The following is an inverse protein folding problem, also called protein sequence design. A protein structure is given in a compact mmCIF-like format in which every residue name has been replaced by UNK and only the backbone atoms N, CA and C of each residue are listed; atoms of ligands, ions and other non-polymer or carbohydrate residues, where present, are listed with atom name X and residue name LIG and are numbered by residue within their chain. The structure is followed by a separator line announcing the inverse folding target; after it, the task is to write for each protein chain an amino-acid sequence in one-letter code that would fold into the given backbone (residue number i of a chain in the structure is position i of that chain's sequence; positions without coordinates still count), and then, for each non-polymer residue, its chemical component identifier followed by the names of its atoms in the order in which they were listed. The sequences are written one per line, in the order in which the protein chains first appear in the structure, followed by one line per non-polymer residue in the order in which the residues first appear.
data_IF_403423787892
#
_entry.id   IF_403423787892
#
_cell.length_a   1.000
_cell.length_b   1.000
_cell.length_c   1.000
_cell.angle_alpha   90.00
_cell.angle_beta   90.00
_cell.angle_gamma   90.00
#
_symmetry.space_group_name_H-M   'P 1'
#
loop_
_entity.id
_entity.type
_entity.pdbx_description
1 polymer ?
#
# COMPACT_ATOMS: atom_id res chain seq x y z
N UNK A 1 2.23 -23.16 -8.10
CA UNK A 1 1.75 -22.44 -9.38
C UNK A 1 2.33 -21.70 -10.42
N UNK A 2 1.93 -22.11 -11.94
CA UNK A 2 3.14 -22.37 -12.79
C UNK A 2 3.19 -20.54 -13.12
N UNK A 3 4.23 -20.44 -13.55
CA UNK A 3 3.63 -18.92 -13.77
C UNK A 3 3.65 -18.16 -15.28
N UNK A 4 2.97 -19.28 -16.08
CA UNK A 4 2.02 -19.33 -16.80
C UNK A 4 0.79 -18.30 -16.15
N UNK A 5 0.56 -18.91 -14.83
CA UNK A 5 -1.18 -18.61 -14.47
C UNK A 5 -0.91 -16.79 -13.90
N UNK A 6 -0.17 -16.45 -13.44
CA UNK A 6 0.59 -15.50 -13.25
C UNK A 6 0.61 -14.56 -14.59
N UNK A 7 1.40 -15.25 -15.77
CA UNK A 7 1.57 -14.25 -16.76
C UNK A 7 0.28 -14.13 -17.48
N UNK A 8 -0.56 -14.95 -17.69
CA UNK A 8 -2.02 -15.12 -17.78
C UNK A 8 -2.73 -14.32 -17.01
N UNK A 9 -2.74 -14.09 -15.89
CA UNK A 9 -3.46 -12.77 -15.51
C UNK A 9 -2.88 -11.56 -15.36
N UNK A 10 -1.44 -11.26 -15.70
CA UNK A 10 -1.03 -10.06 -16.11
C UNK A 10 -1.42 -9.60 -17.15
N UNK A 11 -1.23 -10.73 -18.93
CA UNK A 11 -2.11 -10.00 -19.60
C UNK A 11 -3.88 -9.78 -20.03
N UNK A 12 -4.68 -10.40 -19.08
CA UNK A 12 -5.93 -10.40 -19.02
C UNK A 12 -6.28 -9.31 -17.78
N UNK A 13 -5.42 -8.59 -17.23
CA UNK A 13 -5.54 -7.34 -15.94
C UNK A 13 -4.71 -6.36 -16.99
N UNK A 14 -3.65 -6.30 -18.07
CA UNK A 14 -2.76 -5.38 -19.27
C UNK A 14 -3.84 -6.16 -20.25
N UNK A 15 -4.48 -5.95 -21.33
CA UNK A 15 -3.97 -6.46 -22.47
C UNK A 15 -3.15 -5.60 -23.17
N UNK A 16 -1.83 -6.41 -23.50
CA UNK A 16 -0.58 -6.08 -23.85
C UNK A 16 -0.71 -5.26 -25.62
N UNK A 17 -1.20 -4.41 -25.68
CA UNK A 17 -0.56 -3.06 -26.23
C UNK A 17 0.87 -2.90 -26.18
N UNK A 18 1.53 -3.02 -27.03
CA UNK A 18 3.20 -2.77 -26.51
C UNK A 18 3.39 -1.34 -27.16
N UNK A 19 2.54 -0.98 -27.76
CA UNK A 19 2.35 0.91 -28.12
C UNK A 19 1.33 2.14 -26.63
N UNK A 20 1.88 1.34 -25.82
CA UNK A 20 1.16 1.98 -24.10
C UNK A 20 1.84 2.09 -23.33
N UNK A 21 3.28 2.25 -23.76
CA UNK A 21 4.20 1.96 -22.81
C UNK A 21 4.79 3.03 -22.37
N UNK A 22 3.75 4.39 -23.22
CA UNK A 22 3.99 5.75 -22.36
C UNK A 22 4.62 5.81 -21.44
N UNK A 23 5.47 6.03 -20.78
CA UNK A 23 6.03 7.61 -19.60
C UNK A 23 4.96 8.42 -19.51
N UNK A 24 3.87 8.16 -18.91
CA UNK A 24 2.68 9.12 -18.61
C UNK A 24 2.49 10.02 -17.29
N UNK A 25 2.50 11.00 -17.15
CA UNK A 25 1.86 11.74 -16.16
C UNK A 25 0.40 12.71 -16.50
N UNK A 26 -0.80 12.33 -15.40
CA UNK A 26 -1.90 12.60 -15.75
C UNK A 26 -2.11 13.39 -14.67
N UNK A 27 -3.20 14.49 -15.24
CA UNK A 27 -3.36 15.39 -13.82
C UNK A 27 -4.93 15.52 -13.62
N UNK A 28 -5.57 15.16 -12.58
CA UNK A 28 -7.05 15.23 -12.48
C UNK A 28 -7.57 16.24 -11.84
N UNK A 29 -8.48 16.39 -11.19
CA UNK A 29 -8.75 17.38 -10.13
C UNK A 29 -8.07 17.61 -8.85
N UNK A 30 -7.73 16.51 -8.09
CA UNK A 30 -7.19 16.32 -7.01
C UNK A 30 -5.96 15.42 -6.63
N UNK A 31 -5.61 14.81 -7.73
CA UNK A 31 -4.87 13.73 -7.85
C UNK A 31 -3.84 13.70 -9.25
N UNK A 32 -2.53 13.66 -9.17
CA UNK A 32 -1.58 13.35 -10.12
C UNK A 32 -1.15 11.76 -10.55
N UNK A 33 -1.10 11.42 -11.58
CA UNK A 33 -0.79 10.00 -11.65
C UNK A 33 0.57 9.63 -12.52
N UNK A 34 1.64 9.04 -12.06
CA UNK A 34 2.82 9.04 -12.91
C UNK A 34 2.80 7.21 -13.23
N UNK A 35 3.12 6.89 -14.42
CA UNK A 35 3.33 5.38 -14.59
C UNK A 35 5.11 5.64 -15.35
N UNK A 36 5.86 4.90 -14.51
CA UNK A 36 7.05 5.06 -15.44
C UNK A 36 7.47 6.51 -15.04
N UNK A 37 7.29 7.47 -14.21
CA UNK A 37 8.34 9.10 -14.95
C UNK A 37 9.43 8.81 -14.80
N UNK A 38 10.11 9.82 -15.90
CA UNK A 38 11.58 10.55 -16.15
C UNK A 38 11.59 11.74 -14.70
N UNK A 39 12.90 11.55 -14.57
CA UNK A 39 13.17 12.65 -13.60
C UNK A 39 12.62 13.73 -13.46
N UNK A 40 12.91 14.64 -14.78
CA UNK A 40 12.33 15.57 -15.63
C UNK A 40 10.81 15.57 -14.96
N UNK A 41 9.86 14.85 -15.16
CA UNK A 41 8.70 14.55 -15.33
C UNK A 41 8.02 14.85 -13.90
N UNK A 42 9.07 14.13 -12.88
CA UNK A 42 8.62 14.14 -11.41
C UNK A 42 9.34 15.43 -11.35
N UNK A 43 10.18 16.36 -11.79
CA UNK A 43 10.59 18.06 -11.54
C UNK A 43 9.12 18.42 -12.04
N UNK A 44 8.70 18.35 -13.07
CA UNK A 44 7.59 19.13 -13.68
C UNK A 44 6.54 19.17 -12.77
N UNK A 45 5.74 17.99 -12.01
CA UNK A 45 4.88 17.92 -10.61
C UNK A 45 5.47 18.64 -9.77
N UNK A 46 6.65 18.46 -9.39
CA UNK A 46 7.24 19.40 -7.99
C UNK A 46 6.56 21.16 -7.87
N UNK A 47 6.77 21.40 -9.36
CA UNK A 47 6.95 22.85 -9.56
C UNK A 47 5.35 23.15 -9.76
N UNK A 48 4.41 22.52 -10.35
CA UNK A 48 3.10 22.64 -10.56
C UNK A 48 2.46 21.84 -9.49
N UNK A 49 2.28 21.05 -9.15
CA UNK A 49 1.62 20.61 -7.46
C UNK A 49 1.13 21.93 -6.81
N UNK A 50 -0.36 21.75 -6.51
CA UNK A 50 -0.85 22.59 -6.03
C UNK A 50 -1.48 21.79 -4.44
N UNK A 51 -2.57 23.29 -3.94
CA UNK A 51 -2.93 22.41 -2.75
C UNK A 51 -3.92 21.75 -2.45
N UNK A 52 -4.78 21.80 -4.17
CA UNK A 52 -6.00 20.77 -4.03
C UNK A 52 -5.63 19.35 -4.47
N UNK A 53 -4.10 19.37 -5.02
CA UNK A 53 -3.70 17.70 -5.15
C UNK A 53 -3.09 17.17 -4.29
N UNK A 54 -4.17 16.13 -3.46
CA UNK A 54 -3.72 15.83 -2.55
C UNK A 54 -3.47 14.30 -2.62
N UNK A 55 -3.84 13.47 -3.74
CA UNK A 55 -3.77 12.25 -4.21
C UNK A 55 -2.45 12.27 -5.18
N UNK A 56 -1.29 11.34 -4.85
CA UNK A 56 -0.10 11.27 -5.77
C UNK A 56 -0.19 9.47 -5.87
N UNK A 57 -0.08 9.41 -7.45
CA UNK A 57 0.05 7.72 -7.81
C UNK A 57 1.39 7.40 -8.37
N UNK A 58 2.37 6.89 -8.04
CA UNK A 58 3.34 6.21 -8.40
C UNK A 58 3.57 5.16 -9.07
N UNK A 59 4.26 4.80 -10.03
CA UNK A 59 3.80 3.38 -10.87
C UNK A 59 4.77 3.01 -11.65
N UNK A 60 5.11 1.45 -11.72
CA UNK A 60 6.21 1.11 -12.41
C UNK A 60 7.91 1.79 -12.38
N UNK A 61 7.65 2.60 -11.45
CA UNK A 61 9.03 3.26 -11.05
C UNK A 61 10.66 2.57 -10.13
N UNK A 62 11.33 3.27 -10.74
CA UNK A 62 12.34 2.98 -9.40
C UNK A 62 12.30 3.48 -8.20
N UNK A 63 13.23 2.84 -7.05
CA UNK A 63 13.09 3.80 -5.92
C UNK A 63 13.77 4.96 -5.65
N UNK A 64 14.98 5.26 -6.97
CA UNK A 64 15.42 6.12 -6.87
C UNK A 64 14.92 7.64 -7.60
N UNK A 65 13.87 7.50 -8.61
CA UNK A 65 12.50 7.96 -9.15
C UNK A 65 11.66 8.10 -7.31
N UNK A 66 11.32 7.15 -7.20
CA UNK A 66 10.24 7.58 -6.00
C UNK A 66 10.92 8.35 -4.71
N UNK A 67 12.50 8.24 -4.68
CA UNK A 67 13.01 8.98 -3.53
C UNK A 67 13.28 10.46 -4.11
N UNK A 68 13.22 10.94 -5.26
CA UNK A 68 13.27 12.23 -5.79
C UNK A 68 11.99 12.73 -6.28
N UNK A 69 10.89 12.36 -5.93
CA UNK A 69 9.47 12.69 -5.98
C UNK A 69 8.67 12.74 -5.00
N UNK A 70 8.24 11.46 -4.15
CA UNK A 70 7.82 11.63 -2.85
C UNK A 70 8.62 12.43 -1.47
N UNK A 71 9.98 12.29 -1.33
CA UNK A 71 10.40 12.88 -0.37
C UNK A 71 10.21 14.54 -0.22
N UNK A 72 10.27 15.16 -1.57
CA UNK A 72 9.69 16.47 -1.69
C UNK A 72 8.53 17.00 -1.93
N UNK A 73 7.49 15.86 -1.68
CA UNK A 73 6.19 16.04 -2.16
C UNK A 73 5.74 15.74 -0.56
N UNK A 74 6.10 15.49 0.55
CA UNK A 74 5.75 14.78 1.66
C UNK A 74 6.00 16.27 2.63
N UNK A 75 7.33 17.29 2.04
CA UNK A 75 7.75 18.23 2.62
C UNK A 75 6.75 19.90 2.63
N UNK A 76 5.82 19.18 1.20
CA UNK A 76 4.77 19.91 0.57
C UNK A 76 3.27 20.51 1.48
N UNK A 77 3.08 19.16 2.70
CA UNK A 77 2.00 19.08 3.46
C UNK A 77 1.07 19.23 3.31
N UNK A 78 0.95 18.63 1.88
CA UNK A 78 -1.01 18.91 0.94
C UNK A 78 -1.28 17.13 1.13
N UNK A 79 -0.32 16.56 0.83
CA UNK A 79 -0.71 15.67 0.68
C UNK A 79 -1.58 14.46 1.60
N UNK A 80 -2.43 13.84 1.02
CA UNK A 80 -3.30 13.59 2.07
C UNK A 80 -3.38 11.61 1.75
N UNK A 81 -3.14 11.12 0.43
CA UNK A 81 -2.92 9.85 -0.29
C UNK A 81 -1.67 9.48 -1.04
N UNK A 82 -1.26 8.50 -0.81
CA UNK A 82 -0.10 7.89 -1.53
C UNK A 82 0.31 7.10 -2.07
N UNK A 83 0.33 6.73 -3.09
CA UNK A 83 0.60 5.32 -3.75
C UNK A 83 1.69 5.04 -4.64
N UNK A 84 1.95 3.76 -3.90
CA UNK A 84 3.49 3.55 -4.42
C UNK A 84 3.10 2.09 -4.88
N UNK A 85 2.96 1.73 -6.29
CA UNK A 85 2.53 0.40 -6.85
C UNK A 85 3.68 0.08 -8.25
N UNK A 86 3.87 -1.24 -7.72
CA UNK A 86 5.26 -1.65 -8.70
C UNK A 86 6.40 -1.30 -8.84
N UNK A 87 6.98 -0.79 -7.76
CA UNK A 87 8.10 -0.22 -7.51
C UNK A 87 8.85 -0.55 -6.54
N UNK A 88 9.90 -1.33 -6.29
CA UNK A 88 10.31 -2.22 -5.42
C UNK A 88 11.21 -1.02 -4.72
N UNK A 89 10.90 -0.74 -3.73
CA UNK A 89 11.61 0.07 -3.05
C UNK A 89 12.96 -0.33 -2.14
N UNK A 90 14.33 0.37 -2.08
CA UNK A 90 15.27 0.25 -1.15
C UNK A 90 14.93 0.21 0.10
N UNK A 91 15.88 0.00 1.09
CA UNK A 91 15.84 -0.19 2.11
C UNK A 91 16.34 1.52 2.94
N UNK A 92 17.50 1.92 1.81
CA UNK A 92 17.75 3.51 2.06
C UNK A 92 16.58 4.85 1.66
N UNK A 93 15.72 4.28 1.00
CA UNK A 93 14.30 4.71 0.46
C UNK A 93 13.25 4.71 1.73
N UNK A 94 13.27 3.56 2.31
CA UNK A 94 12.35 2.81 3.84
C UNK A 94 12.95 3.72 4.61
N UNK A 95 13.96 3.75 4.71
CA UNK A 95 14.40 4.44 6.34
C UNK A 95 14.23 5.98 6.12
N UNK A 96 14.93 6.56 4.82
CA UNK A 96 14.37 8.06 4.55
C UNK A 96 12.87 8.53 5.08
N UNK A 97 12.08 7.81 3.85
CA UNK A 97 10.69 7.59 4.31
C UNK A 97 10.28 8.05 5.53
N UNK A 98 10.46 6.53 6.64
CA UNK A 98 10.07 6.21 7.96
C UNK A 98 10.55 7.60 8.81
N UNK A 99 11.63 7.97 8.82
CA UNK A 99 12.27 9.23 9.45
C UNK A 99 10.97 10.16 9.29
N UNK A 100 10.72 10.20 8.17
CA UNK A 100 9.89 11.94 7.98
C UNK A 100 8.64 11.56 8.33
N UNK A 101 8.26 10.70 8.24
CA UNK A 101 6.40 9.75 8.86
C UNK A 101 6.47 9.99 10.23
N UNK A 102 7.96 10.07 11.29
CA UNK A 102 7.70 10.72 12.84
C UNK A 102 6.78 12.01 12.58
N UNK A 103 7.05 13.26 12.03
CA UNK A 103 6.99 14.35 12.03
C UNK A 103 5.58 14.68 11.38
N UNK A 104 5.19 13.47 10.20
CA UNK A 104 4.10 13.86 9.39
C UNK A 104 2.75 13.76 9.89
N UNK A 105 2.02 15.02 10.11
CA UNK A 105 0.86 15.29 10.08
C UNK A 105 -0.38 15.02 8.88
N UNK A 106 0.35 14.93 7.67
CA UNK A 106 -0.69 15.54 6.64
C UNK A 106 -1.36 13.84 5.68
N UNK A 107 -0.49 12.71 5.70
CA UNK A 107 -0.67 11.78 4.91
C UNK A 107 -1.68 10.72 5.89
N UNK A 108 -2.96 10.83 5.31
CA UNK A 108 -3.78 9.75 5.62
C UNK A 108 -4.30 8.56 5.35
N UNK A 109 -3.62 8.45 3.71
CA UNK A 109 -3.31 7.16 3.14
C UNK A 109 -2.32 6.64 3.26
N UNK A 110 -1.78 5.15 3.02
CA UNK A 110 -0.27 4.58 2.08
C UNK A 110 -0.51 3.64 1.93
N UNK A 111 -0.57 3.75 0.70
CA UNK A 111 -0.81 2.16 0.12
C UNK A 111 0.72 1.79 -0.35
N UNK A 112 1.32 1.16 -0.42
CA UNK A 112 2.59 0.47 -0.74
C UNK A 112 2.14 -1.22 -1.44
N UNK A 113 1.74 -1.36 -2.35
CA UNK A 113 0.79 -2.42 -3.18
C UNK A 113 2.20 -2.97 -4.69
N UNK A 114 1.57 -4.42 -4.38
CA UNK A 114 2.31 -4.81 -6.12
C UNK A 114 3.91 -5.12 -5.67
N UNK A 115 4.85 -5.66 -5.33
CA UNK A 115 6.06 -6.20 -4.37
C UNK A 115 6.78 -4.73 -4.38
N UNK A 116 5.99 -3.92 -3.57
CA UNK A 116 7.18 -2.43 -3.27
C UNK A 116 8.07 -2.55 -1.95
N UNK A 117 7.18 -3.34 -1.32
CA UNK A 117 8.20 -3.66 0.48
C UNK A 117 8.27 -5.15 0.74
N UNK A 118 8.99 -5.76 1.28
CA UNK A 118 9.29 -6.83 1.84
C UNK A 118 9.57 -6.86 3.20
N UNK A 119 9.47 -7.66 4.25
CA UNK A 119 9.39 -8.20 5.70
C UNK A 119 10.32 -6.98 6.21
N UNK A 120 11.86 -7.16 5.78
CA UNK A 120 12.86 -5.91 6.40
C UNK A 120 11.79 -4.29 6.17
N UNK A 121 11.73 -3.77 5.00
CA UNK A 121 10.93 -1.79 4.86
C UNK A 121 9.67 -2.49 5.73
N UNK A 122 8.85 -3.25 5.85
CA UNK A 122 7.89 -3.18 6.69
C UNK A 122 8.06 -2.91 8.00
N UNK A 123 9.37 -3.72 8.62
CA UNK A 123 9.77 -3.95 10.18
C UNK A 123 9.73 -2.68 10.32
N UNK A 124 10.77 -1.67 9.11
CA UNK A 124 11.44 -0.35 9.83
C UNK A 124 10.15 0.48 9.56
N UNK A 125 9.11 0.62 8.66
CA UNK A 125 8.16 1.53 8.25
C UNK A 125 7.26 1.43 9.40
N UNK A 126 6.72 0.14 10.52
CA UNK A 126 5.80 0.22 11.29
C UNK A 126 6.40 0.58 12.50
N UNK A 127 8.03 0.79 12.82
CA UNK A 127 8.04 1.03 14.07
C UNK A 127 8.37 2.84 13.85
N UNK A 128 8.55 3.78 12.74
CA UNK A 128 7.93 4.86 12.70
C UNK A 128 6.46 5.07 12.90
N UNK A 129 5.45 4.37 12.04
CA UNK A 129 4.06 5.01 11.54
C UNK A 129 3.31 4.55 13.37
N UNK A 130 3.77 3.62 14.52
CA UNK A 130 3.30 3.27 15.88
C UNK A 130 3.13 4.24 16.50
N UNK A 131 3.52 5.73 16.51
CA UNK A 131 3.85 6.73 17.15
C UNK A 131 2.77 7.72 16.13
N UNK A 132 2.58 7.73 14.63
CA UNK A 132 2.07 8.50 14.11
C UNK A 132 0.60 8.82 13.98
N UNK A 133 0.19 10.41 14.27
CA UNK A 133 -0.99 10.65 14.52
C UNK A 133 -1.85 10.84 13.61
N UNK A 134 -1.77 10.35 12.48
CA UNK A 134 -2.40 11.21 11.05
C UNK A 134 -3.03 9.92 10.34
N UNK A 135 -2.06 8.58 10.38
CA UNK A 135 -2.51 7.86 9.30
C UNK A 135 -3.47 7.11 9.41
N UNK A 136 -4.80 6.73 8.78
CA UNK A 136 -5.75 6.07 9.24
C UNK A 136 -5.80 5.11 8.01
N UNK A 137 -4.92 4.60 6.76
CA UNK A 137 -5.22 3.58 6.37
C UNK A 137 -3.64 3.24 5.50
N UNK A 138 -3.63 1.70 6.04
CA UNK A 138 -1.84 1.45 5.29
C UNK A 138 -2.53 -0.21 4.49
N UNK A 139 -2.04 0.03 3.33
CA UNK A 139 -2.29 -1.15 2.43
C UNK A 139 -0.79 -2.11 1.93
N UNK A 140 -0.23 -3.19 1.99
CA UNK A 140 0.46 -3.57 1.74
C UNK A 140 0.28 -4.94 1.14
N UNK A 141 -0.74 -4.46 0.34
CA UNK A 141 -1.61 -5.90 -0.48
C UNK A 141 -0.42 -6.21 -1.61
N UNK A 142 -0.70 -7.30 -1.98
CA UNK A 142 0.33 -7.84 -3.34
C UNK A 142 1.71 -8.19 -3.04
N UNK A 143 2.08 -7.29 -1.81
CA UNK A 143 3.64 -7.46 -1.45
C UNK A 143 4.40 -9.63 -0.99
N UNK A 144 4.19 -9.95 -2.29
CA UNK A 144 5.25 -11.33 -1.78
C UNK A 144 6.25 -11.49 -1.31
N UNK A 145 7.03 -10.26 -0.80
CA UNK A 145 8.17 -10.72 -0.50
C UNK A 145 7.61 -10.19 1.32
N UNK A 146 6.20 -10.32 1.38
CA UNK A 146 6.26 -9.96 3.32
C UNK A 146 5.59 -11.18 3.52
N UNK A 147 5.91 -11.75 4.91
CA UNK A 147 5.79 -12.76 5.27
C UNK A 147 5.94 -12.87 6.92
N UNK A 148 5.28 -14.26 7.36
CA UNK A 148 5.20 -14.02 8.81
C UNK A 148 6.30 -13.84 9.87
N UNK A 149 7.61 -13.68 9.22
CA UNK A 149 8.76 -12.53 9.49
C UNK A 149 8.52 -11.32 10.01
N UNK A 150 7.90 -10.16 9.52
CA UNK A 150 7.03 -8.81 9.93
C UNK A 150 6.07 -9.04 10.97
N UNK A 151 5.17 -9.78 11.27
CA UNK A 151 4.25 -10.24 11.89
C UNK A 151 4.41 -9.63 13.38
N UNK A 152 5.38 -10.20 13.80
CA UNK A 152 5.53 -9.60 15.23
C UNK A 152 5.85 -7.63 15.05
N UNK A 153 6.56 -7.36 14.51
CA UNK A 153 6.52 -5.65 14.65
C UNK A 153 5.00 -5.00 14.32
N UNK A 154 4.46 -5.79 12.96
CA UNK A 154 3.45 -5.41 12.74
C UNK A 154 2.07 -5.29 14.04
N UNK A 155 2.29 -6.75 14.61
CA UNK A 155 1.44 -6.97 15.68
C UNK A 155 1.72 -5.81 16.65
N UNK A 156 2.84 -5.29 17.12
CA UNK A 156 3.50 -4.25 17.80
C UNK A 156 2.99 -3.01 17.69
N UNK A 157 3.02 -2.59 16.18
CA UNK A 157 2.46 -1.47 15.62
C UNK A 157 0.89 -1.58 16.06
N UNK A 158 0.21 -2.89 15.64
CA UNK A 158 -1.54 -2.67 16.05
C UNK A 158 -1.40 -2.71 17.26
N UNK A 159 -1.05 -2.73 18.17
CA UNK A 159 -1.11 -2.51 19.83
C UNK A 159 -1.00 -1.13 20.39
N UNK A 160 0.07 -0.56 19.49
CA UNK A 160 0.62 0.90 19.67
C UNK A 160 -0.22 1.76 19.42
N UNK A 161 -0.60 1.88 18.08
CA UNK A 161 -1.19 3.09 17.18
C UNK A 161 -2.59 3.17 17.47
N UNK A 162 -2.77 4.34 17.64
CA UNK A 162 -4.22 4.80 18.11
C UNK A 162 -4.79 5.36 16.84
N UNK A 163 -4.63 5.34 15.34
CA UNK A 163 -4.95 6.33 14.66
C UNK A 163 -5.90 5.20 13.11
N UNK A 164 -4.36 4.58 13.17
CA UNK A 164 -4.94 3.20 11.74
C UNK A 164 -6.52 2.69 12.15
N UNK A 165 -6.83 2.98 11.13
CA UNK A 165 -8.15 2.12 11.30
C UNK A 165 -8.70 0.98 9.94
N UNK A 166 -7.90 1.06 8.76
CA UNK A 166 -7.78 -0.11 8.19
C UNK A 166 -6.39 -0.76 7.91
N UNK A 167 -6.14 -2.11 8.36
CA UNK A 167 -4.61 -2.51 7.43
C UNK A 167 -5.48 -3.55 6.09
N UNK A 168 -4.73 -3.45 5.12
CA UNK A 168 -4.70 -4.44 4.47
C UNK A 168 -3.14 -5.36 4.10
N UNK A 169 -3.46 -6.77 4.40
CA UNK A 169 -1.93 -7.46 3.96
C UNK A 169 -2.15 -8.59 3.23
N UNK A 170 -3.33 -8.88 2.08
CA UNK A 170 -4.16 -10.21 1.61
C UNK A 170 -3.07 -10.25 0.05
N UNK A 171 -2.40 -11.03 -0.34
CA UNK A 171 -1.91 -11.54 -1.78
C UNK A 171 -0.18 -10.98 -0.88
N UNK A 172 -0.20 -11.64 0.61
CA UNK A 172 1.30 -11.45 0.93
C UNK A 172 1.60 -13.30 1.08
N UNK A 173 2.41 -13.67 1.73
CA UNK A 173 3.48 -14.74 2.31
C UNK A 173 2.75 -14.97 3.32
N UNK A 174 2.08 -14.18 4.45
CA UNK A 174 1.93 -14.42 6.03
C UNK A 174 1.24 -15.85 6.41
N UNK A 175 1.48 -16.75 6.70
CA UNK A 175 0.66 -17.62 7.04
C UNK A 175 -0.62 -17.31 8.29
N UNK A 176 -0.96 -18.76 8.17
CA UNK A 176 -2.22 -18.67 9.28
C UNK A 176 -2.14 -18.33 10.05
N UNK A 177 -0.98 -19.00 10.95
CA UNK A 177 -0.04 -18.37 12.02
C UNK A 177 -0.59 -17.21 12.82
N UNK A 178 0.48 -16.19 11.65
CA UNK A 178 0.68 -15.10 11.84
C UNK A 178 -0.50 -13.97 11.38
N UNK A 179 -1.59 -14.53 10.44
CA UNK A 179 -2.99 -13.91 10.94
C UNK A 179 -3.36 -13.76 12.12
N UNK A 180 -3.41 -14.96 12.30
CA UNK A 180 -3.88 -15.22 14.10
C UNK A 180 -2.98 -14.57 15.13
N UNK A 181 -1.98 -14.18 15.03
CA UNK A 181 -1.24 -13.01 16.02
C UNK A 181 -1.38 -11.81 15.32
N UNK A 182 -1.93 -11.56 14.18
CA UNK A 182 -1.94 -9.90 13.69
C UNK A 182 -3.39 -9.74 14.51
N UNK A 183 -4.53 -10.56 14.62
CA UNK A 183 -5.56 -10.47 14.70
C UNK A 183 -5.77 -10.75 16.52
N UNK A 184 -4.71 -11.84 17.06
CA UNK A 184 -4.79 -11.09 19.06
C UNK A 184 -3.95 -9.92 19.14
N UNK A 185 -3.61 -9.48 18.56
CA UNK A 185 -2.94 -7.98 18.77
C UNK A 185 -3.71 -6.74 18.91
N UNK A 186 -5.11 -7.13 17.92
CA UNK A 186 -6.18 -6.16 18.11
C UNK A 186 -7.59 -6.56 19.47
N UNK A 187 -6.95 -7.29 20.24
CA UNK A 187 -7.95 -7.24 21.57
C UNK A 187 -7.26 -6.56 22.40
N UNK A 188 -6.22 -5.58 22.61
CA UNK A 188 -5.87 -4.80 23.15
C UNK A 188 -6.12 -3.32 22.20
N UNK A 189 -5.98 -3.23 20.99
CA UNK A 189 -6.46 -2.33 19.97
C UNK A 189 -8.06 -1.82 20.01
N UNK A 190 -8.61 -0.87 20.16
CA UNK A 190 -10.17 -0.34 20.08
C UNK A 190 -10.14 0.44 18.78
N UNK A 191 -8.98 1.05 18.23
CA UNK A 191 -8.68 2.15 16.75
C UNK A 191 -8.92 1.01 15.87
N UNK A 192 -8.42 0.05 15.17
CA UNK A 192 -8.01 -0.36 14.04
C UNK A 192 -9.52 -1.79 13.46
N UNK A 193 -10.15 -0.47 12.88
CA UNK A 193 -11.87 -1.27 13.02
C UNK A 193 -11.29 -2.58 11.90
N UNK A 194 -10.41 -2.45 11.01
CA UNK A 194 -10.88 -3.62 10.53
C UNK A 194 -9.07 -4.00 9.80
N UNK A 195 -8.62 -5.56 9.66
CA UNK A 195 -7.53 -6.11 8.95
C UNK A 195 -8.39 -6.85 7.90
N UNK A 196 -7.60 -6.95 6.73
CA UNK A 196 -8.58 -7.41 5.30
C UNK A 196 -7.10 -8.43 5.08
N UNK A 197 -7.55 -9.73 4.90
CA UNK A 197 -6.85 -10.89 4.53
C UNK A 197 -7.21 -11.86 3.09
N UNK A 198 -6.50 -12.61 2.86
CA UNK A 198 -6.49 -13.39 1.87
C UNK A 198 -8.01 -14.87 2.49
N UNK A 199 -8.56 -14.77 1.69
CA UNK A 199 -9.83 -15.69 1.78
C UNK A 199 -9.37 -16.92 2.67
N UNK A 200 -8.07 -17.68 1.87
CA UNK A 200 -7.61 -18.99 2.29
C UNK A 200 -7.16 -18.97 3.71
N UNK A 201 -7.39 -17.96 4.50
CA UNK A 201 -7.06 -18.60 5.91
C UNK A 201 -8.62 -17.80 7.05
N UNK A 202 -9.55 -17.74 5.79
CA UNK A 202 -11.08 -17.44 6.68
C UNK A 202 -11.82 -18.91 7.41
N UNK A 203 -11.39 -20.24 6.87
CA UNK A 203 -11.89 -21.38 8.05
C UNK A 203 -11.25 -21.39 9.01
N UNK A 204 -9.62 -20.94 9.09
CA UNK A 204 -8.89 -21.36 10.77
C UNK A 204 -9.13 -20.29 11.28
N UNK A 205 -9.33 -18.72 11.06
CA UNK A 205 -9.41 -17.87 11.52
C UNK A 205 -11.04 -17.67 11.92
N UNK A 206 -12.19 -18.17 11.22
CA UNK A 206 -13.48 -18.60 12.04
C UNK A 206 -13.32 -18.90 13.10
N UNK A 207 -12.68 -19.97 13.14
CA UNK A 207 -12.71 -21.57 13.91
C UNK A 207 -11.88 -20.77 15.48
N UNK A 208 -10.77 -20.13 15.70
CA UNK A 208 -9.98 -19.88 16.53
C UNK A 208 -10.47 -18.41 16.87
N UNK A 209 -11.34 -17.68 16.23
CA UNK A 209 -11.01 -16.40 16.77
C UNK A 209 -12.78 -16.21 17.09
N UNK A 210 -13.34 -16.76 16.78
CA UNK A 210 -14.71 -16.11 17.04
C UNK A 210 -15.32 -15.25 16.17
N UNK A 211 -16.54 -14.54 17.09
CA UNK A 211 -16.93 -13.07 16.66
C UNK A 211 -16.28 -11.88 16.19
N UNK A 212 -15.18 -11.75 16.17
CA UNK A 212 -13.89 -10.76 15.77
C UNK A 212 -14.64 -10.32 14.55
N UNK A 213 -15.47 -9.46 14.84
CA UNK A 213 -15.94 -8.53 13.33
C UNK A 213 -15.16 -7.64 12.98
N UNK A 214 -14.06 -7.43 13.10
CA UNK A 214 -12.91 -6.76 12.49
C UNK A 214 -12.14 -7.50 11.44
N UNK A 215 -11.79 -8.76 11.27
CA UNK A 215 -11.11 -9.55 10.27
C UNK A 215 -12.05 -9.37 9.06
N UNK A 216 -11.83 -8.69 7.97
CA UNK A 216 -12.35 -8.83 6.51
C UNK A 216 -11.63 -9.96 5.62
N UNK A 217 -12.20 -10.44 4.96
CA UNK A 217 -12.02 -11.62 3.67
C UNK A 217 -12.32 -11.43 2.65
N UNK A 218 -13.11 -10.27 2.14
CA UNK A 218 -14.13 -9.77 1.20
C UNK A 218 -13.24 -9.54 0.10
N UNK A 219 -12.07 -9.60 0.13
CA UNK A 219 -10.96 -9.29 -1.01
C UNK A 219 -11.40 -9.60 -2.50
N UNK A 220 -12.68 -8.66 -3.02
CA UNK A 220 -12.66 -8.76 -4.50
C UNK A 220 -11.54 -8.15 -5.38
N UNK A 221 -11.39 -8.42 -6.33
CA UNK A 221 -10.28 -7.25 -7.32
C UNK A 221 -11.31 -6.40 -7.62
N UNK A 222 -12.41 -6.00 -7.37
CA UNK A 222 -12.76 -4.80 -7.72
C UNK A 222 -12.63 -3.85 -6.36
N UNK A 223 -11.81 -4.43 -5.43
CA UNK A 223 -12.18 -3.94 -4.05
C UNK A 223 -10.35 -2.74 -4.51
N UNK A 224 -9.64 -3.85 -5.29
CA UNK A 224 -8.27 -3.54 -5.41
C UNK A 224 -8.11 -2.35 -6.18
N UNK A 225 -9.33 -1.74 -7.23
CA UNK A 225 -9.28 -1.46 -8.09
C UNK A 225 -9.89 0.04 -8.27
N UNK A 226 -11.24 0.17 -7.44
CA UNK A 226 -12.06 1.24 -7.16
C UNK A 226 -11.36 1.94 -6.28
N UNK A 227 -10.12 1.79 -5.33
CA UNK A 227 -9.46 2.70 -4.54
C UNK A 227 -8.13 3.22 -5.31
N UNK A 228 -7.88 2.56 -6.09
CA UNK A 228 -6.65 3.00 -7.47
C UNK A 228 -7.40 4.09 -8.53
N UNK A 229 -9.02 4.35 -8.39
CA UNK A 229 -9.31 5.36 -9.49
C UNK A 229 -9.55 4.55 -11.42
N UNK A 230 -8.77 3.54 -11.13
CA UNK A 230 -9.03 3.06 -12.49
C UNK A 230 -10.40 2.31 -13.06
N UNK A 231 -10.75 3.67 -13.68
CA UNK A 231 -12.42 2.78 -13.76
C UNK A 231 -12.37 1.88 -15.32
N UNK A 232 -12.08 0.42 -14.90
CA UNK A 232 -12.51 -0.36 -15.68
C UNK A 232 -13.95 -0.44 -16.25
N UNK A 233 -14.67 0.87 -17.17
CA UNK A 233 -15.62 0.93 -17.90
C UNK A 233 -15.51 0.31 -19.26
N UNK A 234 -15.49 -1.52 -18.77
CA UNK A 234 -15.22 -2.30 -20.01
C UNK A 234 -14.77 -3.60 -20.18
N UNK A 235 -15.16 -4.06 -18.52
CA UNK A 235 -14.84 -5.20 -19.05
C UNK A 235 -15.50 -6.59 -18.28
N UNK A 236 -16.59 -6.33 -18.15
CA UNK A 236 -17.92 -7.27 -18.13
C UNK A 236 -18.44 -8.17 -19.15
N UNK A 237 -17.89 -8.56 -19.88
CA UNK A 237 -18.36 -9.19 -20.96
C UNK A 237 -17.37 -11.20 -20.69
#
# INVERSE_FOLDING_TARGET
MKDREIEGLKARLYPRNEQDMITSTKWGKSEVRLTSPSAEQCTDVLTRIEKDHQQVYLSDSSSDVAQLLVVPLLQKKNIRSLYILSTSLTRDFIDLFASQMLDDNTLESLYLNHNSIDDDGVIILVQSLKYNKKLQYLSLDFNTGITSLSVPSLAEFIRINSTLSVLYVSHTRIDTRGVLELVDSLKSNTRLGKIVVDEKHKAMCTKTVGKINRLDFSYTTATAYEYTGVNLGGLLV
#
